data_IF_359565506414
#
_entry.id   IF_359565506414
#
_cell.length_a   1.000
_cell.length_b   1.000
_cell.length_c   1.000
_cell.angle_alpha   90.00
_cell.angle_beta   90.00
_cell.angle_gamma   90.00
#
_symmetry.space_group_name_H-M   'P 1'
#
loop_
_entity.id
_entity.type
_entity.pdbx_description
1 polymer ?
#
# COMPACT_ATOMS: atom_id res chain seq x y z
N UNK A 1 -6.24 -8.09 3.09
CA UNK A 1 -7.02 -7.89 1.66
C UNK A 1 -7.91 -8.25 1.15
N UNK A 2 -7.83 -9.44 0.27
CA UNK A 2 -9.11 -9.46 -0.57
C UNK A 2 -10.22 -10.36 0.86
N UNK A 3 -10.09 -10.44 2.00
CA UNK A 3 -11.02 -10.33 3.15
C UNK A 3 -11.93 -9.34 3.35
N UNK A 4 -11.18 -8.30 2.72
CA UNK A 4 -11.71 -6.87 3.05
C UNK A 4 -12.77 -6.51 2.06
N UNK A 5 -12.38 -7.08 1.06
CA UNK A 5 -13.75 -7.34 -0.31
C UNK A 5 -15.24 -7.92 0.02
N UNK A 6 -14.51 -8.60 0.58
CA UNK A 6 -16.21 -9.13 0.94
C UNK A 6 -17.38 -8.43 2.30
N UNK A 7 -16.45 -7.58 2.65
CA UNK A 7 -16.97 -7.14 3.95
C UNK A 7 -17.43 -5.42 3.89
N UNK A 8 -16.64 -5.21 2.56
CA UNK A 8 -16.87 -3.74 2.31
C UNK A 8 -18.35 -3.68 1.40
N UNK A 9 -18.62 -2.39 2.06
CA UNK A 9 -19.66 -2.18 0.60
C UNK A 9 -19.81 -1.93 -0.92
N UNK A 10 -20.13 -2.22 -1.52
CA UNK A 10 -19.33 -1.72 -3.29
C UNK A 10 -19.11 -0.50 -3.25
N UNK A 11 -19.65 0.31 -3.60
CA UNK A 11 -19.98 2.25 -2.89
C UNK A 11 -18.57 2.58 -2.08
N UNK A 12 -18.12 1.85 -0.91
CA UNK A 12 -16.93 1.89 -0.31
C UNK A 12 -15.58 1.39 -1.09
N UNK A 13 -15.82 0.46 -1.84
CA UNK A 13 -14.70 -0.26 -2.37
C UNK A 13 -14.54 0.20 -3.70
N UNK A 14 -15.57 1.02 -4.06
CA UNK A 14 -14.98 1.91 -5.52
C UNK A 14 -15.06 3.63 -5.62
N UNK A 15 -14.89 4.07 -3.89
CA UNK A 15 -15.13 5.54 -3.45
C UNK A 15 -14.03 6.24 -4.36
N UNK A 16 -14.33 7.45 -5.40
CA UNK A 16 -13.16 7.76 -6.57
C UNK A 16 -12.63 8.66 -5.77
N UNK A 17 -11.49 9.04 -6.22
CA UNK A 17 -10.32 9.96 -5.00
C UNK A 17 -11.13 11.39 -4.87
N UNK A 18 -11.74 11.65 -6.20
CA UNK A 18 -13.00 12.83 -5.91
C UNK A 18 -13.65 12.81 -4.60
N UNK A 19 -14.60 12.02 -4.93
CA UNK A 19 -15.26 11.70 -3.41
C UNK A 19 -14.02 11.42 -1.83
N UNK A 20 -13.57 10.73 -2.23
CA UNK A 20 -12.82 10.72 -0.58
C UNK A 20 -11.99 12.53 -0.22
N UNK A 21 -11.56 12.34 -1.95
CA UNK A 21 -10.94 14.50 -1.32
C UNK A 21 -12.29 14.94 -0.93
N UNK A 22 -13.26 14.72 -1.19
CA UNK A 22 -14.34 15.86 -0.89
C UNK A 22 -15.13 15.65 0.75
N UNK A 23 -14.52 14.34 1.29
CA UNK A 23 -15.06 14.06 2.69
C UNK A 23 -13.93 14.67 3.46
N UNK A 24 -12.26 15.09 2.77
CA UNK A 24 -11.02 15.21 3.40
C UNK A 24 -11.56 16.82 3.65
N UNK A 25 -11.70 17.23 2.64
CA UNK A 25 -11.65 18.79 2.52
C UNK A 25 -12.36 19.58 3.19
N UNK A 26 -13.55 18.43 3.85
CA UNK A 26 -15.20 19.38 5.13
C UNK A 26 -14.17 19.19 6.50
N UNK A 27 -13.01 18.17 6.65
CA UNK A 27 -12.28 17.72 7.89
C UNK A 27 -11.12 17.95 8.28
N UNK A 28 -10.92 19.31 7.17
CA UNK A 28 -8.94 19.87 7.43
C UNK A 28 -8.62 20.00 8.76
N UNK A 29 -9.64 20.33 9.92
CA UNK A 29 -9.11 20.34 11.31
C UNK A 29 -8.49 19.31 11.83
N UNK A 30 -9.82 18.66 11.92
CA UNK A 30 -9.97 16.80 12.48
C UNK A 30 -8.80 16.46 12.16
N UNK A 31 -8.26 16.18 10.94
CA UNK A 31 -7.32 15.30 10.18
C UNK A 31 -5.80 16.10 10.73
N UNK A 32 -5.26 17.66 10.30
CA UNK A 32 -4.70 18.04 11.10
C UNK A 32 -4.13 17.85 12.62
N UNK A 33 -5.08 17.61 13.17
CA UNK A 33 -5.14 16.69 14.74
C UNK A 33 -4.77 15.15 14.88
N UNK A 34 -5.16 14.61 14.08
CA UNK A 34 -4.97 13.28 13.88
C UNK A 34 -3.67 12.97 13.37
N UNK A 35 -3.09 13.77 12.52
CA UNK A 35 -1.45 13.29 11.57
C UNK A 35 -1.11 13.83 12.90
N UNK A 36 -1.05 15.08 13.82
CA UNK A 36 -0.24 15.62 15.20
C UNK A 36 -0.45 14.90 15.38
N UNK A 37 -1.29 14.19 16.42
CA UNK A 37 -1.32 13.26 18.01
C UNK A 37 -0.71 12.03 17.20
N UNK A 38 -0.81 11.46 16.54
CA UNK A 38 -0.26 10.37 15.35
C UNK A 38 1.47 10.46 15.32
N UNK A 39 2.03 11.79 15.35
CA UNK A 39 3.53 11.75 14.95
C UNK A 39 3.95 11.55 13.66
N UNK A 40 2.82 11.85 12.93
CA UNK A 40 2.95 11.75 11.17
C UNK A 40 3.45 9.97 10.68
N UNK A 41 3.07 8.92 12.02
CA UNK A 41 3.21 7.49 11.97
C UNK A 41 2.07 6.86 11.77
N UNK A 42 2.25 6.16 10.51
CA UNK A 42 1.89 4.87 10.07
C UNK A 42 0.80 4.15 10.90
N UNK A 43 -0.19 3.80 11.64
CA UNK A 43 -0.86 2.95 12.55
C UNK A 43 -0.61 1.57 12.15
N UNK A 44 -0.65 1.17 11.04
CA UNK A 44 -0.69 -0.04 10.60
C UNK A 44 1.04 -0.58 10.29
N UNK A 45 2.32 -0.07 9.42
CA UNK A 45 3.50 -0.50 9.51
C UNK A 45 4.06 0.52 10.45
N UNK A 46 3.78 1.72 10.76
CA UNK A 46 4.93 2.53 11.64
C UNK A 46 5.67 3.24 11.49
N UNK A 47 5.76 3.13 9.82
CA UNK A 47 6.30 3.76 9.13
C UNK A 47 6.37 5.55 9.63
N UNK A 48 7.61 6.50 9.24
CA UNK A 48 6.64 7.74 10.10
C UNK A 48 7.43 8.74 8.95
N UNK A 49 6.56 9.64 8.41
CA UNK A 49 7.00 10.50 7.04
C UNK A 49 5.79 11.69 7.50
N UNK A 50 6.60 12.88 7.90
CA UNK A 50 6.43 13.86 7.98
C UNK A 50 5.99 14.79 6.89
N UNK A 51 4.67 15.25 6.98
CA UNK A 51 4.00 16.03 6.02
C UNK A 51 4.14 15.47 4.45
N UNK A 52 3.67 13.73 5.14
CA UNK A 52 3.50 12.61 3.46
C UNK A 52 2.24 11.93 3.92
N UNK A 53 2.36 11.65 5.35
CA UNK A 53 0.86 10.57 5.33
C UNK A 53 -0.54 11.04 4.75
N UNK A 54 -1.27 10.25 5.00
CA UNK A 54 -2.59 9.89 4.41
C UNK A 54 -3.41 9.98 5.75
N UNK A 55 -4.32 9.99 5.85
CA UNK A 55 -5.30 9.70 6.55
C UNK A 55 -6.14 8.96 6.50
N UNK A 56 -6.51 7.72 7.26
CA UNK A 56 -7.01 6.49 7.78
C UNK A 56 -9.17 7.29 8.42
N UNK A 57 -10.00 6.58 7.67
CA UNK A 57 -10.97 6.52 8.39
C UNK A 57 -11.70 5.26 9.02
N UNK A 58 -11.46 5.09 10.33
CA UNK A 58 -11.22 4.04 10.94
C UNK A 58 -12.51 3.63 11.10
N UNK A 59 -13.65 4.07 10.83
CA UNK A 59 -15.02 3.70 10.99
C UNK A 59 -15.92 4.44 9.54
N UNK A 60 -14.91 3.69 8.26
CA UNK A 60 -15.44 4.11 7.01
C UNK A 60 -15.17 5.41 6.73
N UNK A 61 -15.28 5.91 5.29
CA UNK A 61 -15.52 7.26 4.74
C UNK A 61 -16.51 7.67 4.89
N UNK A 62 -16.89 8.89 6.06
CA UNK A 62 -17.64 9.39 6.61
C UNK A 62 -17.04 10.67 7.48
N UNK A 63 -17.81 11.85 7.76
CA UNK A 63 -17.50 12.98 8.25
C UNK A 63 -17.04 12.04 9.93
N UNK A 64 -16.10 12.36 10.40
CA UNK A 64 -15.45 11.37 11.70
C UNK A 64 -14.69 12.70 12.56
N UNK A 65 -14.67 12.50 13.70
CA UNK A 65 -13.67 13.22 14.22
C UNK A 65 -12.65 12.65 14.48
N UNK A 66 -12.05 13.54 15.13
CA UNK A 66 -10.19 13.10 15.15
C UNK A 66 -9.78 11.78 15.86
N UNK A 67 -10.39 11.56 16.68
CA UNK A 67 -10.31 10.39 17.18
C UNK A 67 -10.63 9.13 16.56
N UNK A 68 -11.14 9.03 15.61
CA UNK A 68 -12.12 7.80 14.67
C UNK A 68 -10.97 8.33 13.32
N UNK A 69 -9.99 9.12 12.89
CA UNK A 69 -9.19 9.20 11.93
C UNK A 69 -7.37 8.33 12.63
N UNK A 70 -6.53 8.20 11.96
CA UNK A 70 -4.86 8.08 11.82
C UNK A 70 -4.28 8.19 10.99
N UNK A 71 -3.06 8.25 10.91
CA UNK A 71 -2.15 8.86 10.21
C UNK A 71 -2.01 7.24 9.37
N UNK A 72 -2.11 7.01 8.16
CA UNK A 72 -1.44 5.99 6.70
C UNK A 72 -0.71 6.70 5.99
N UNK A 73 0.50 5.29 5.98
CA UNK A 73 1.18 5.82 4.97
C UNK A 73 0.33 5.38 3.52
N UNK A 74 0.74 5.53 2.52
CA UNK A 74 0.17 5.90 1.07
C UNK A 74 0.08 4.30 0.67
N UNK A 75 1.20 3.45 0.92
CA UNK A 75 1.00 2.03 0.73
C UNK A 75 0.16 0.95 1.07
N UNK A 76 -0.13 1.28 2.88
CA UNK A 76 -0.68 0.77 3.36
C UNK A 76 -2.18 1.53 3.35
N UNK A 77 -2.67 2.62 2.86
CA UNK A 77 -3.55 3.02 2.65
C UNK A 77 -4.27 2.65 1.08
N UNK A 78 -3.67 2.26 0.37
CA UNK A 78 -3.91 1.93 -0.92
C UNK A 78 -4.47 -0.01 -1.17
N UNK A 79 -3.70 -0.35 0.35
CA UNK A 79 -4.66 -1.90 0.37
C UNK A 79 -6.01 -1.73 1.85
N UNK A 80 -6.53 -0.50 2.01
CA UNK A 80 -7.70 -0.28 2.48
C UNK A 80 -8.71 0.09 1.43
N UNK A 81 -7.91 0.25 0.11
CA UNK A 81 -8.94 0.25 -1.05
C UNK A 81 -8.28 -0.52 -2.64
N UNK A 82 -8.54 -1.25 -2.28
CA UNK A 82 -7.93 -2.93 -3.04
C UNK A 82 -8.03 -2.43 -4.19
N UNK A 83 -9.27 -2.48 -4.63
CA UNK A 83 -10.04 -2.09 -5.57
C UNK A 83 -9.42 -0.73 -6.63
N UNK A 84 -9.30 0.31 -5.99
CA UNK A 84 -9.37 1.33 -6.67
C UNK A 84 -7.72 1.40 -7.11
N UNK A 85 -6.98 0.96 -5.78
CA UNK A 85 -5.53 0.83 -5.97
C UNK A 85 -5.06 0.12 -7.21
N UNK A 86 -5.66 -1.16 -7.48
CA UNK A 86 -5.22 -1.72 -8.77
C UNK A 86 -5.72 -1.85 -9.53
N UNK A 87 -7.16 -0.70 -10.19
CA UNK A 87 -7.56 -0.48 -11.09
C UNK A 87 -6.13 0.85 -11.73
N UNK A 88 -5.81 1.30 -10.65
CA UNK A 88 -4.64 2.78 -11.19
C UNK A 88 -3.37 2.49 -11.08
N UNK A 89 -3.08 1.09 -11.08
CA UNK A 89 -1.79 -0.04 -11.36
C UNK A 89 -0.94 0.78 -10.05
N UNK A 90 -1.69 0.85 -8.37
CA UNK A 90 -0.80 1.38 -7.55
C UNK A 90 0.41 0.63 -7.36
N UNK A 91 -0.23 -1.16 -7.45
CA UNK A 91 0.45 -1.78 -6.54
C UNK A 91 0.08 -3.18 -6.90
N UNK A 92 1.14 -4.16 -6.97
CA UNK A 92 1.28 -5.48 -7.64
C UNK A 92 1.11 -6.47 -6.80
N UNK A 93 1.04 -7.55 -7.30
CA UNK A 93 0.77 -8.81 -6.56
C UNK A 93 1.91 -9.84 -6.14
N UNK A 94 2.81 -9.65 -5.38
CA UNK A 94 4.25 -10.68 -5.07
C UNK A 94 3.86 -11.73 -4.18
N UNK A 95 4.38 -12.67 -4.54
CA UNK A 95 4.58 -14.46 -3.71
C UNK A 95 4.96 -14.27 -3.06
N UNK A 96 5.00 -14.18 -1.07
CA UNK A 96 5.66 -13.79 -0.12
C UNK A 96 4.44 -14.16 1.01
N UNK A 97 4.59 -15.64 1.30
CA UNK A 97 3.88 -15.86 2.59
C UNK A 97 4.67 -16.03 3.59
N UNK A 98 5.87 -15.59 3.54
CA UNK A 98 7.02 -15.55 4.86
C UNK A 98 7.18 -14.52 5.28
N UNK A 99 6.83 -13.60 4.34
CA UNK A 99 6.35 -12.24 4.81
C UNK A 99 5.36 -11.45 5.39
N UNK A 100 5.42 -10.28 6.44
CA UNK A 100 4.30 -9.68 6.55
C UNK A 100 4.30 -9.00 5.95
N UNK A 101 2.77 -8.49 5.30
CA UNK A 101 2.79 -7.02 4.58
C UNK A 101 2.97 -5.76 4.86
N UNK A 102 2.97 -5.39 6.42
CA UNK A 102 3.73 -4.61 7.09
C UNK A 102 5.16 -4.26 6.96
N UNK A 103 5.98 -5.54 6.75
CA UNK A 103 7.23 -5.68 6.80
C UNK A 103 7.65 -5.67 4.89
N UNK A 104 6.93 -5.86 4.12
CA UNK A 104 6.97 -5.22 2.85
C UNK A 104 6.81 -3.78 2.83
N UNK A 105 5.75 -3.12 3.04
CA UNK A 105 5.42 -1.77 3.17
C UNK A 105 6.76 -0.93 3.65
N UNK A 106 7.49 -1.32 4.68
CA UNK A 106 8.44 -0.93 5.49
C UNK A 106 9.41 -0.75 4.05
N UNK A 107 10.15 -1.89 4.07
CA UNK A 107 10.83 -2.51 2.91
C UNK A 107 11.00 -1.48 1.67
N UNK A 108 9.19 -1.40 1.57
CA UNK A 108 9.15 -0.84 -0.03
C UNK A 108 9.43 1.22 0.05
N UNK A 109 9.34 1.63 1.29
CA UNK A 109 9.33 2.86 1.71
C UNK A 109 11.31 2.91 1.91
N UNK A 110 11.79 1.86 2.27
CA UNK A 110 13.23 1.89 2.57
C UNK A 110 13.79 2.38 1.36
N UNK A 111 13.57 1.30 0.58
CA UNK A 111 14.04 1.18 -1.20
C UNK A 111 13.68 2.04 -1.71
N UNK A 112 12.43 2.99 -2.02
CA UNK A 112 12.59 4.47 -2.54
C UNK A 112 13.20 5.34 -1.62
N UNK A 113 13.55 5.30 -0.77
CA UNK A 113 14.49 6.19 -0.03
C UNK A 113 16.08 5.83 -0.97
N UNK A 114 16.16 4.62 -1.42
CA UNK A 114 17.53 4.91 -1.56
C UNK A 114 17.68 4.95 -2.57
N UNK A 115 16.23 4.36 -3.68
CA UNK A 115 16.43 4.75 -5.40
C UNK A 115 16.90 6.09 -5.85
N UNK A 116 16.49 6.87 -4.67
CA UNK A 116 16.80 8.49 -5.01
C UNK A 116 18.20 8.96 -4.40
N UNK A 117 18.92 8.04 -4.04
CA UNK A 117 20.62 8.44 -3.96
C UNK A 117 21.58 7.21 -4.87
N UNK A 118 22.30 8.06 -4.61
CA UNK A 118 23.76 7.63 -6.45
C UNK A 118 24.17 6.47 -6.09
N UNK A 119 24.28 5.98 -4.27
CA UNK A 119 24.77 4.73 -3.92
C UNK A 119 23.87 3.99 -3.76
N UNK A 120 22.77 3.77 -4.18
CA UNK A 120 21.53 3.33 -3.83
C UNK A 120 21.32 1.87 -5.39
N UNK A 121 21.64 2.41 -5.93
CA UNK A 121 21.42 1.36 -7.19
C UNK A 121 21.68 0.30 -6.91
N UNK A 122 22.51 -0.19 -7.13
CA UNK A 122 23.13 -1.88 -6.72
C UNK A 122 22.25 -2.77 -5.65
N UNK A 123 21.75 -2.45 -4.81
CA UNK A 123 21.41 -2.48 -3.85
C UNK A 123 20.03 -3.18 -4.15
N UNK A 124 19.23 -1.77 -5.29
CA UNK A 124 17.99 -1.85 -5.83
C UNK A 124 17.27 -3.11 -6.40
N UNK A 125 18.87 -3.25 -8.10
CA UNK A 125 18.73 -3.72 -8.72
C UNK A 125 18.67 -5.21 -8.36
N UNK A 126 20.03 -5.56 -7.08
CA UNK A 126 19.81 -7.18 -6.73
C UNK A 126 17.71 -7.69 -6.27
N UNK A 127 17.10 -6.36 -5.00
CA UNK A 127 16.35 -6.81 -4.56
C UNK A 127 14.89 -6.38 -5.77
N UNK A 128 14.79 -5.70 -6.90
CA UNK A 128 14.40 -6.36 -7.69
C UNK A 128 14.33 -7.38 -8.51
N UNK A 129 15.37 -8.26 -8.79
CA UNK A 129 15.62 -8.90 -9.49
C UNK A 129 14.55 -10.19 -9.22
N UNK A 130 14.87 -10.54 -7.37
CA UNK A 130 13.65 -11.50 -6.48
C UNK A 130 12.28 -10.85 -6.43
N UNK A 131 11.97 -9.73 -6.28
CA UNK A 131 10.89 -9.09 -6.32
C UNK A 131 10.23 -9.71 -7.79
N UNK A 132 10.67 -9.62 -9.04
CA UNK A 132 10.14 -10.66 -10.09
C UNK A 132 9.53 -11.63 -10.29
N UNK A 133 10.72 -12.57 -9.69
CA UNK A 133 10.29 -14.12 -9.49
C UNK A 133 8.86 -14.06 -8.90
N UNK A 134 9.12 -13.18 -7.54
CA UNK A 134 7.90 -13.47 -6.51
C UNK A 134 6.57 -12.92 -7.59
N UNK A 135 6.49 -12.18 -8.40
CA UNK A 135 5.76 -11.80 -9.24
C UNK A 135 5.27 -12.38 -10.55
N UNK A 136 6.01 -13.44 -10.90
CA UNK A 136 5.99 -14.41 -11.39
C UNK A 136 4.90 -15.42 -10.74
N UNK A 137 5.51 -16.06 -10.04
CA UNK A 137 4.53 -16.86 -9.34
C UNK A 137 3.41 -16.34 -8.88
N UNK A 138 3.16 -14.89 -8.05
CA UNK A 138 2.13 -14.40 -7.81
C UNK A 138 1.15 -14.52 -9.07
N UNK A 139 1.11 -14.16 -10.26
CA UNK A 139 0.20 -14.41 -11.66
C UNK A 139 0.36 -15.57 -11.66
N UNK A 140 0.64 -16.40 -11.47
CA UNK A 140 1.02 -18.09 -11.74
C UNK A 140 -0.14 -18.29 -10.94
N UNK A 141 -0.34 -18.16 -9.71
CA UNK A 141 -1.40 -18.20 -8.38
C UNK A 141 -2.90 -17.66 -9.08
N UNK A 142 -2.80 -16.47 -9.66
CA UNK A 142 -4.02 -16.22 -9.97
C UNK A 142 -4.43 -16.18 -11.43
N UNK A 143 -3.55 -17.28 -12.03
CA UNK A 143 -4.28 -18.07 -13.70
C UNK A 143 -4.14 -17.16 -14.57
N UNK A 144 -2.92 -15.72 -14.18
CA UNK A 144 -2.93 -14.45 -15.32
C UNK A 144 -3.66 -13.81 -15.27
N UNK A 145 -5.07 -13.69 -14.67
CA UNK A 145 -5.67 -12.79 -14.47
C UNK A 145 -5.15 -11.31 -13.60
N UNK A 146 -5.41 -10.26 -14.22
CA UNK A 146 -5.13 -8.88 -13.49
C UNK A 146 -5.93 -8.84 -12.48
N UNK A 147 -4.75 -7.76 -11.42
CA UNK A 147 -5.65 -7.94 -9.97
C UNK A 147 -6.83 -7.23 -9.94
N UNK A 148 -7.21 -6.51 -10.62
CA UNK A 148 -9.09 -6.05 -10.83
C UNK A 148 -9.87 -7.07 -10.48
N UNK A 149 -9.62 -8.22 -12.12
CA UNK A 149 -10.23 -9.25 -12.17
C UNK A 149 -10.26 -10.33 -10.80
N UNK A 150 -8.85 -10.57 -10.74
CA UNK A 150 -8.84 -11.58 -9.11
C UNK A 150 -9.94 -10.98 -8.02
N UNK A 151 -10.08 -9.94 -7.91
CA UNK A 151 -10.77 -8.82 -6.95
C UNK A 151 -12.13 -9.17 -6.87
N UNK A 152 -12.15 -8.80 -8.50
CA UNK A 152 -13.73 -8.97 -8.87
C UNK A 152 -14.36 -10.57 -8.79
N UNK A 153 -13.31 -11.59 -9.06
CA UNK A 153 -14.04 -12.86 -9.10
C UNK A 153 -14.15 -13.26 -7.52
N UNK A 154 -13.68 -12.76 -6.54
CA UNK A 154 -14.09 -12.92 -4.66
C UNK A 154 -15.45 -12.63 -4.98
N UNK A 155 -15.86 -11.30 -5.41
CA UNK A 155 -17.28 -10.96 -5.25
C UNK A 155 -18.30 -12.13 -5.86
N UNK A 156 -17.71 -12.48 -7.15
CA UNK A 156 -18.68 -13.52 -7.67
C UNK A 156 -18.72 -14.99 -7.11
N UNK A 157 -17.58 -15.33 -6.72
CA UNK A 157 -17.56 -16.51 -5.93
C UNK A 157 -18.59 -16.32 -4.72
N UNK A 158 -18.52 -14.92 -4.40
CA UNK A 158 -19.34 -15.36 -3.10
C UNK A 158 -21.05 -15.15 -3.55
N UNK A 159 -21.06 -14.43 -4.77
CA UNK A 159 -22.65 -14.44 -5.19
C UNK A 159 -23.06 -15.41 -5.72
N UNK A 160 -22.13 -16.49 -6.17
CA UNK A 160 -22.60 -17.53 -6.88
C UNK A 160 -22.73 -19.10 -5.66
N UNK A 161 -21.41 -19.00 -5.32
CA UNK A 161 -21.30 -20.38 -4.78
C UNK A 161 -21.17 -20.50 -3.24
N UNK A 162 -21.71 -18.81 -2.52
CA UNK A 162 -21.63 -18.77 -0.99
C UNK A 162 -20.54 -18.24 -0.33
N UNK A 163 -20.56 -17.03 0.56
CA UNK A 163 -19.90 -16.19 1.50
C UNK A 163 -19.00 -17.48 2.01
N UNK A 164 -19.26 -18.34 2.73
CA UNK A 164 -17.98 -19.17 3.20
C UNK A 164 -16.85 -19.37 2.03
N UNK A 165 -17.26 -20.12 0.62
CA UNK A 165 -16.59 -20.32 0.43
C UNK A 165 -15.25 -19.38 -0.59
N UNK A 166 -16.11 -18.12 -0.56
CA UNK A 166 -15.17 -16.76 -1.04
C UNK A 166 -14.54 -16.36 -0.15
N UNK A 167 -14.64 -16.06 1.22
CA UNK A 167 -13.90 -16.59 2.71
C UNK A 167 -13.11 -17.43 2.23
N UNK A 168 -12.79 -18.68 1.74
CA UNK A 168 -12.07 -19.45 2.02
C UNK A 168 -10.80 -19.31 0.94
N UNK A 169 -11.29 -18.42 -0.15
CA UNK A 169 -10.28 -18.48 -0.94
C UNK A 169 -9.61 -17.24 -0.79
N UNK A 170 -10.63 -16.16 -0.71
CA UNK A 170 -9.84 -14.71 -0.44
C UNK A 170 -8.34 -15.25 0.94
N UNK A 171 -8.83 -15.64 2.21
CA UNK A 171 -8.05 -16.23 2.70
C UNK A 171 -6.72 -17.04 2.42
N UNK A 172 -6.98 -17.91 1.63
CA UNK A 172 -5.54 -18.35 0.79
C UNK A 172 -4.61 -17.28 0.12
N UNK A 173 -5.56 -16.31 -0.80
CA UNK A 173 -5.09 -15.64 -1.41
C UNK A 173 -4.30 -14.78 -0.31
N UNK A 174 -4.95 -14.34 0.99
CA UNK A 174 -4.38 -13.43 1.82
C UNK A 174 -3.29 -13.65 2.55
N UNK A 175 -2.75 -15.41 2.54
CA UNK A 175 -2.17 -15.33 3.22
C UNK A 175 -1.27 -15.80 2.37
N UNK A 176 -1.18 -16.03 1.03
CA UNK A 176 -0.18 -16.34 -0.11
C UNK A 176 0.85 -14.82 -0.64
N UNK A 177 -0.26 -14.14 -1.17
CA UNK A 177 0.20 -12.56 -1.41
C UNK A 177 0.21 -11.96 -0.64
N UNK A 178 1.36 -11.01 -0.89
CA UNK A 178 1.91 -9.47 -0.40
C UNK A 178 1.46 -8.36 -2.24
N UNK A 179 1.44 -7.48 -1.79
CA UNK A 179 1.48 -6.28 -2.26
C UNK A 179 2.51 -5.09 -2.63
N UNK A 180 3.50 -5.11 -3.34
CA UNK A 180 4.48 -4.39 -3.47
C UNK A 180 3.85 -3.02 -4.44
N UNK A 181 4.37 -1.76 -3.98
CA UNK A 181 4.38 -0.50 -4.60
C UNK A 181 4.60 -0.36 -5.91
N UNK A 182 3.99 -0.16 -6.84
CA UNK A 182 4.33 0.36 -8.51
C UNK A 182 5.50 1.31 -8.43
N UNK A 183 5.79 2.39 -7.89
CA UNK A 183 6.67 3.37 -7.53
C UNK A 183 7.88 2.25 -7.44
N UNK A 184 7.64 1.58 -6.48
CA UNK A 184 9.01 1.16 -6.16
C UNK A 184 9.64 -0.29 -7.11
N UNK A 185 8.80 -0.84 -7.76
CA UNK A 185 8.97 -1.91 -8.97
C UNK A 185 9.39 -0.85 -10.13
N UNK A 186 8.50 0.06 -10.53
CA UNK A 186 9.39 0.65 -11.76
C UNK A 186 10.34 1.79 -11.63
N UNK A 187 10.96 1.61 -10.10
CA UNK A 187 11.26 3.10 -10.03
C UNK A 187 11.17 4.04 -10.37
N UNK A 188 9.82 4.62 -10.57
CA UNK A 188 8.98 6.33 -10.43
C UNK A 188 8.26 6.97 -9.34
N UNK A 189 8.68 7.92 -9.84
CA UNK A 189 8.49 9.03 -8.55
C UNK A 189 6.66 9.00 -8.00
N UNK A 190 7.13 8.81 -6.76
CA UNK A 190 5.37 8.09 -6.33
C UNK A 190 4.52 9.45 -5.76
N UNK A 191 3.64 9.20 -6.83
CA UNK A 191 2.44 10.09 -6.92
C UNK A 191 1.10 10.09 -5.66
N UNK A 192 0.56 11.61 -5.67
CA UNK A 192 -0.17 11.37 -4.89
C UNK A 192 -1.54 12.41 -5.13
N UNK A 193 -2.54 12.16 -4.91
CA UNK A 193 -4.02 12.82 -4.73
C UNK A 193 -3.69 14.63 -4.77
N UNK A 194 -3.49 15.15 -4.87
CA UNK A 194 -4.01 16.70 -5.46
C UNK A 194 -5.31 17.27 -5.76
N UNK A 195 -5.91 18.29 -5.56
CA UNK A 195 -7.22 18.88 -5.88
C UNK A 195 -7.26 19.44 -7.48
N UNK A 196 -5.69 19.19 -7.78
CA UNK A 196 -5.38 19.76 -9.42
C UNK A 196 -5.22 17.77 -10.21
N UNK A 197 -5.70 16.57 -9.67
CA UNK A 197 -5.73 15.36 -9.55
C UNK A 197 -4.04 14.83 -9.16
N UNK A 198 -3.46 13.28 -9.84
CA UNK A 198 -2.48 12.94 -9.35
C UNK A 198 -0.77 14.08 -9.69
N UNK A 199 -0.28 13.95 -8.78
CA UNK A 199 0.81 14.79 -8.89
C UNK A 199 2.18 14.10 -8.60
N UNK A 200 2.54 13.87 -9.14
CA UNK A 200 4.59 13.47 -8.76
C UNK A 200 4.61 14.29 -7.33
N UNK A 201 5.14 13.45 -6.47
CA UNK A 201 5.60 14.01 -5.06
C UNK A 201 7.41 14.29 -5.23
N UNK A 202 7.54 16.13 -4.91
CA UNK A 202 9.09 16.01 -5.51
C UNK A 202 10.23 15.34 -4.43
N UNK A 203 11.50 14.82 -4.90
CA UNK A 203 11.95 14.04 -4.15
C UNK A 203 12.42 14.71 -2.59
N UNK A 204 12.64 16.03 -2.89
CA UNK A 204 13.18 17.12 -1.71
C UNK A 204 12.40 16.92 -0.56
N UNK A 205 11.09 17.01 -0.83
CA UNK A 205 9.98 16.28 0.23
C UNK A 205 9.78 15.15 0.81
N UNK A 206 10.32 14.07 0.00
CA UNK A 206 10.49 12.53 0.43
C UNK A 206 11.66 12.51 1.08
N UNK A 207 12.90 13.16 0.54
CA UNK A 207 14.07 13.12 1.76
C UNK A 207 13.85 13.95 2.79
N UNK A 208 13.15 14.80 3.12
CA UNK A 208 12.93 15.48 4.45
C UNK A 208 11.49 15.14 4.72
N UNK A 209 10.80 13.99 4.72
CA UNK A 209 9.83 13.37 5.21
C UNK A 209 10.17 12.76 5.99
N UNK A 210 11.31 11.62 5.47
CA UNK A 210 11.52 10.12 6.10
C UNK A 210 13.11 10.84 6.92
N UNK A 211 13.93 11.79 7.01
CA UNK A 211 14.92 12.07 8.00
C UNK A 211 16.21 11.85 7.57
N UNK A 212 17.29 11.80 8.07
CA UNK A 212 18.72 11.62 7.74
C UNK A 212 18.45 9.84 7.05
N UNK A 213 20.00 9.92 6.10
CA UNK A 213 20.19 9.40 5.54
C UNK A 213 20.52 7.73 6.23
N UNK A 214 19.44 6.75 5.92
CA UNK A 214 19.29 5.34 6.53
C UNK A 214 20.74 4.69 6.76
N UNK A 215 20.75 3.74 7.61
CA UNK A 215 21.82 2.78 7.62
C UNK A 215 21.77 1.73 6.20
N UNK A 216 22.39 1.59 5.39
CA UNK A 216 22.75 1.10 4.35
C UNK A 216 22.82 -0.63 4.60
N UNK A 217 24.54 -1.25 5.47
CA UNK A 217 24.38 -2.02 5.64
C UNK A 217 23.39 -2.72 6.51
N UNK A 218 22.96 -2.25 7.27
CA UNK A 218 21.68 -2.92 7.99
C UNK A 218 20.21 -3.26 7.04
N UNK A 219 20.27 -2.50 6.42
CA UNK A 219 18.78 -2.65 5.22
C UNK A 219 19.26 -3.78 4.25
N UNK A 220 20.42 -3.84 3.69
CA UNK A 220 20.88 -4.56 2.85
C UNK A 220 21.12 -6.34 3.85
N UNK A 221 21.47 -6.08 5.23
CA UNK A 221 21.51 -7.22 5.74
C UNK A 221 19.93 -7.78 6.06
N UNK A 222 18.70 -6.53 6.61
CA UNK A 222 17.74 -6.93 6.89
C UNK A 222 16.89 -7.56 5.09
N UNK A 223 17.12 -7.06 3.92
CA UNK A 223 16.98 -7.57 2.58
C UNK A 223 17.61 -9.06 2.46
N UNK A 224 19.06 -9.17 2.80
CA UNK A 224 19.28 -10.52 2.78
C UNK A 224 18.59 -11.30 3.65
N UNK A 225 18.47 -11.10 5.07
CA UNK A 225 17.87 -12.26 5.96
C UNK A 225 16.36 -12.49 5.33
N UNK A 226 15.54 -11.70 4.44
CA UNK A 226 14.10 -11.89 4.12
C UNK A 226 14.23 -12.25 2.68
N UNK A 227 15.43 -12.64 2.07
CA UNK A 227 15.52 -12.95 0.56
C UNK A 227 16.18 -14.44 0.68
N UNK A 228 16.62 -14.71 1.95
CA UNK A 228 17.10 -16.24 2.30
C UNK A 228 16.47 -17.01 3.01
N UNK A 229 15.20 -16.21 3.40
CA UNK A 229 13.80 -17.31 4.16
C UNK A 229 12.93 -17.88 2.65
#
# INVERSE_FOLDING_TARGET
MFRDVLTGHPRLLNLGARDHALINATMTAEIATALKSGDWTCHVCGVRLEGLMEIDHLKGHRKSIAAELAPICQFCHDLRHPMWAMARKRAFPVYAPDLAQKELSRMAWALLGEMTREEGGAVFEGVLGAISERESAAFDLLQGENMESALEAILVIRDREGAEKAKQVATTLDESLRYLPVCVRDGEPLTRWTPEGFRQVPLALFHKAMGPAPDLDRLASAAAELLSA
#
